data_IF_642733954008
#
_entry.id   IF_642733954008
#
_cell.length_a   1.000
_cell.length_b   1.000
_cell.length_c   1.000
_cell.angle_alpha   90.00
_cell.angle_beta   90.00
_cell.angle_gamma   90.00
#
_symmetry.space_group_name_H-M   'P 1'
#
loop_
_entity.id
_entity.type
_entity.pdbx_description
1 polymer ?
#
# COMPACT_ATOMS: atom_id res chain seq x y z
N UNK A 1 -9.36 7.23 22.16
CA UNK A 1 -10.09 6.42 21.02
C UNK A 1 -9.63 7.51 20.30
N UNK A 2 -9.21 8.22 20.13
CA UNK A 2 -8.24 9.86 19.36
C UNK A 2 -6.91 8.54 18.66
N UNK A 3 -6.35 8.17 19.35
CA UNK A 3 -4.70 7.57 19.33
C UNK A 3 -4.88 6.07 19.15
N UNK A 4 -6.04 5.37 18.85
CA UNK A 4 -5.81 3.94 18.61
C UNK A 4 -6.29 3.72 16.76
N UNK A 5 -6.85 4.85 16.38
CA UNK A 5 -7.49 4.72 15.10
C UNK A 5 -6.01 5.17 14.34
N UNK A 6 -5.43 6.15 14.48
CA UNK A 6 -4.12 6.88 13.88
C UNK A 6 -2.70 5.50 14.02
N UNK A 7 -3.05 4.97 14.95
CA UNK A 7 -1.95 4.12 15.58
C UNK A 7 -1.81 2.66 14.86
N UNK A 8 -3.24 2.38 14.05
CA UNK A 8 -3.31 1.63 13.21
C UNK A 8 -2.95 2.02 11.43
N UNK A 9 -3.38 3.00 11.27
CA UNK A 9 -3.03 3.78 10.45
C UNK A 9 -1.50 3.93 9.94
N UNK A 10 -0.74 4.29 10.96
CA UNK A 10 0.67 4.50 10.46
C UNK A 10 1.51 3.23 10.51
N UNK A 11 0.70 2.04 11.26
CA UNK A 11 1.50 0.71 11.12
C UNK A 11 1.55 0.37 9.86
N UNK A 12 0.19 0.11 9.10
CA UNK A 12 -0.35 -0.47 7.96
C UNK A 12 0.61 0.30 6.78
N UNK A 13 0.97 1.90 6.70
CA UNK A 13 1.26 3.02 6.19
C UNK A 13 3.58 2.28 5.89
N UNK A 14 3.55 2.55 7.17
CA UNK A 14 4.93 1.41 7.60
C UNK A 14 5.35 -0.07 6.95
N UNK A 15 4.24 -0.75 7.18
CA UNK A 15 4.30 -2.19 6.40
C UNK A 15 4.62 -1.90 4.59
N UNK A 16 3.57 -1.24 4.36
CA UNK A 16 3.43 -1.04 2.78
C UNK A 16 5.14 -0.30 2.36
N UNK A 17 5.71 1.15 2.88
CA UNK A 17 6.32 1.42 2.90
C UNK A 17 7.92 0.50 2.66
N UNK A 18 7.99 -0.56 3.91
CA UNK A 18 9.30 -1.36 4.20
C UNK A 18 8.82 -2.13 2.78
N UNK A 19 7.85 -2.78 2.62
CA UNK A 19 7.73 -3.96 1.48
C UNK A 19 8.26 -3.24 0.21
N UNK A 20 7.65 -2.27 -0.56
CA UNK A 20 7.97 -1.36 -1.69
C UNK A 20 9.16 -1.15 -1.60
N UNK A 21 10.04 -0.87 -0.37
CA UNK A 21 11.70 -0.74 0.03
C UNK A 21 12.37 -1.94 -0.76
N UNK A 22 11.66 -2.99 0.58
CA UNK A 22 12.51 -4.66 0.44
C UNK A 22 12.37 -4.87 -1.31
N UNK A 23 11.60 -5.03 -1.80
CA UNK A 23 11.24 -5.28 -3.56
C UNK A 23 12.06 -4.56 -4.40
N UNK A 24 12.15 -3.13 -4.59
CA UNK A 24 12.91 -2.46 -4.88
C UNK A 24 14.26 -2.60 -5.11
N UNK A 25 14.98 -3.12 -3.67
CA UNK A 25 16.26 -3.40 -3.11
C UNK A 25 16.70 -4.57 -4.24
N UNK A 26 15.73 -5.62 -3.73
CA UNK A 26 15.80 -6.89 -4.34
C UNK A 26 15.82 -6.59 -5.57
N UNK A 27 14.73 -6.16 -6.33
CA UNK A 27 15.01 -5.87 -7.98
C UNK A 27 16.55 -5.40 -8.06
N UNK A 28 16.65 -3.93 -7.44
CA UNK A 28 18.08 -3.62 -8.28
C UNK A 28 19.36 -4.50 -7.43
N UNK A 29 19.07 -5.26 -6.58
CA UNK A 29 20.51 -5.87 -5.88
C UNK A 29 20.56 -7.32 -7.33
N UNK A 30 19.87 -7.47 -7.70
CA UNK A 30 19.93 -8.67 -8.63
C UNK A 30 19.85 -8.20 -9.94
N UNK A 31 19.67 -7.25 -10.02
CA UNK A 31 20.55 -6.54 -11.43
C UNK A 31 21.66 -6.57 -11.47
N UNK A 32 22.32 -5.40 -10.32
CA UNK A 32 23.44 -5.55 -10.11
C UNK A 32 24.66 -6.85 -10.13
N UNK A 33 24.36 -7.86 -9.15
CA UNK A 33 24.75 -8.75 -8.79
C UNK A 33 24.56 -10.16 -10.10
N UNK A 34 23.48 -9.89 -11.02
CA UNK A 34 23.77 -10.26 -12.21
C UNK A 34 24.71 -10.40 -12.80
N UNK A 35 24.97 -8.91 -13.14
CA UNK A 35 26.28 -8.11 -14.24
C UNK A 35 27.18 -8.46 -13.40
N UNK A 36 27.45 -8.50 -12.03
CA UNK A 36 28.78 -9.07 -11.27
C UNK A 36 29.09 -10.33 -11.38
N UNK A 37 28.30 -11.03 -10.90
CA UNK A 37 28.25 -12.68 -11.58
C UNK A 37 28.43 -12.97 -12.81
N UNK A 38 27.99 -12.44 -14.01
CA UNK A 38 28.48 -12.76 -15.36
C UNK A 38 29.62 -11.90 -15.46
N UNK A 39 30.72 -11.41 -14.76
CA UNK A 39 31.75 -10.59 -15.07
C UNK A 39 32.72 -11.32 -14.92
N UNK A 40 32.67 -11.98 -13.52
CA UNK A 40 33.58 -12.32 -12.73
C UNK A 40 33.35 -14.00 -12.57
N UNK A 41 32.66 -14.63 -13.51
CA UNK A 41 32.55 -15.97 -13.18
C UNK A 41 33.61 -16.34 -14.29
N UNK A 42 34.19 -17.52 -13.49
CA UNK A 42 35.69 -18.59 -14.93
C UNK A 42 34.85 -19.51 -14.97
N UNK A 43 35.16 -20.33 -16.24
CA UNK A 43 35.04 -21.58 -16.72
C UNK A 43 34.56 -22.67 -15.72
N UNK A 44 35.40 -23.15 -14.65
CA UNK A 44 35.22 -23.32 -13.63
C UNK A 44 33.95 -23.58 -12.88
N UNK A 45 33.79 -22.69 -12.39
CA UNK A 45 32.42 -21.61 -11.37
C UNK A 45 31.35 -21.71 -12.47
N UNK A 46 31.67 -21.58 -13.93
CA UNK A 46 30.17 -21.31 -14.61
C UNK A 46 29.83 -22.88 -14.37
N UNK A 47 30.91 -23.94 -14.84
CA UNK A 47 30.02 -25.34 -14.96
C UNK A 47 29.17 -25.84 -13.64
N UNK A 48 29.98 -25.90 -12.50
CA UNK A 48 29.24 -26.26 -11.36
C UNK A 48 28.59 -25.17 -10.89
N UNK A 49 28.12 -24.38 -9.96
CA UNK A 49 27.49 -23.52 -9.48
C UNK A 49 26.52 -21.97 -10.83
N UNK A 50 27.81 -21.03 -11.46
CA UNK A 50 27.29 -20.03 -11.98
C UNK A 50 26.66 -20.21 -12.83
N UNK A 51 26.04 -21.38 -13.96
CA UNK A 51 24.62 -21.25 -14.40
C UNK A 51 23.51 -21.11 -14.01
N UNK A 52 23.45 -21.58 -12.58
CA UNK A 52 22.46 -21.77 -11.73
C UNK A 52 22.47 -20.06 -11.24
N UNK A 53 23.31 -19.73 -10.54
CA UNK A 53 23.24 -18.60 -10.38
C UNK A 53 22.73 -17.19 -11.20
N UNK A 54 23.44 -17.10 -12.62
CA UNK A 54 23.26 -16.46 -13.40
C UNK A 54 21.53 -16.71 -13.91
N UNK A 55 20.62 -17.75 -13.50
CA UNK A 55 19.10 -17.97 -13.92
C UNK A 55 18.41 -17.46 -12.73
N UNK A 56 18.54 -17.87 -11.66
CA UNK A 56 18.01 -17.70 -10.52
C UNK A 56 17.99 -16.22 -10.00
N UNK A 57 19.68 -15.70 -10.07
CA UNK A 57 19.45 -13.70 -9.66
C UNK A 57 18.33 -13.54 -11.07
N UNK A 58 18.41 -13.33 -11.83
CA UNK A 58 17.56 -12.48 -12.88
C UNK A 58 16.12 -12.72 -12.63
N UNK A 59 15.80 -13.99 -12.28
CA UNK A 59 14.41 -14.42 -12.07
C UNK A 59 13.66 -13.54 -10.44
N UNK A 60 14.95 -14.25 -9.74
CA UNK A 60 14.23 -13.17 -8.35
C UNK A 60 14.21 -11.39 -8.54
N UNK A 61 15.02 -10.94 -9.36
CA UNK A 61 14.98 -9.66 -10.21
C UNK A 61 13.49 -9.25 -10.89
N UNK A 62 13.01 -10.14 -11.73
CA UNK A 62 12.12 -10.46 -12.43
C UNK A 62 10.48 -10.28 -11.75
N UNK A 63 10.84 -11.37 -10.85
CA UNK A 63 9.77 -11.53 -9.91
C UNK A 63 9.47 -10.19 -8.92
N UNK A 64 10.35 -9.50 -8.19
CA UNK A 64 10.41 -8.58 -7.42
C UNK A 64 9.79 -7.41 -8.08
N UNK A 65 10.24 -7.17 -9.48
CA UNK A 65 10.24 -6.05 -10.55
C UNK A 65 8.48 -6.16 -10.62
N UNK A 66 7.32 -7.73 -11.02
CA UNK A 66 6.62 -7.56 -11.12
C UNK A 66 5.55 -7.72 -10.11
N UNK A 67 6.33 -8.23 -8.05
CA UNK A 67 5.01 -7.75 -7.87
C UNK A 67 5.53 -6.31 -7.02
N UNK A 68 6.45 -5.29 -7.48
CA UNK A 68 6.36 -4.29 -7.38
C UNK A 68 5.24 -3.17 -7.62
N UNK A 69 5.06 -3.82 -9.57
CA UNK A 69 4.12 -3.57 -10.05
C UNK A 69 2.75 -3.72 -9.60
N UNK A 70 2.45 -4.80 -9.39
CA UNK A 70 1.15 -5.14 -9.06
C UNK A 70 0.54 -4.34 -7.60
N UNK A 71 1.96 -3.67 -6.37
CA UNK A 71 1.85 -3.65 -5.15
C UNK A 71 0.68 -2.44 -5.14
N UNK A 72 1.34 -1.29 -6.33
CA UNK A 72 0.36 -0.45 -6.74
C UNK A 72 0.94 0.92 -5.26
N UNK A 73 2.26 1.12 -4.91
CA UNK A 73 2.13 1.85 -3.82
C UNK A 73 1.62 3.28 -4.05
N UNK A 74 1.72 4.10 -4.91
CA UNK A 74 1.70 5.72 -4.85
C UNK A 74 0.23 5.97 -4.86
N UNK A 75 -0.24 4.99 -5.48
CA UNK A 75 -2.08 4.69 -5.47
C UNK A 75 -2.45 4.32 -4.48
N UNK A 76 -2.04 3.02 -3.75
CA UNK A 76 -2.44 3.09 -1.79
C UNK A 76 -1.99 4.45 -1.05
N UNK A 77 -0.93 5.03 -1.12
CA UNK A 77 -0.30 5.63 -0.39
C UNK A 77 -1.66 7.24 -0.90
N UNK A 78 -2.04 7.47 -2.24
CA UNK A 78 -2.96 8.68 -2.49
C UNK A 78 -4.02 7.99 -1.80
N UNK A 79 -4.74 7.17 -2.04
CA UNK A 79 -5.92 6.89 -1.40
C UNK A 79 -5.87 7.00 0.06
N UNK A 80 -5.20 6.53 0.69
CA UNK A 80 -4.68 6.87 1.89
C UNK A 80 -5.09 8.06 2.56
N UNK A 81 -4.20 8.98 1.98
CA UNK A 81 -3.90 10.62 2.21
C UNK A 81 -5.43 10.88 2.18
N UNK A 82 -6.18 10.52 0.79
CA UNK A 82 -7.58 11.37 0.47
C UNK A 82 -8.19 10.72 1.80
N UNK A 83 -8.25 9.70 2.12
CA UNK A 83 -9.09 9.20 3.30
C UNK A 83 -8.54 10.26 4.66
N UNK A 84 -7.94 10.16 5.12
CA UNK A 84 -7.33 10.78 5.95
C UNK A 84 -8.10 12.40 6.01
N UNK A 85 -7.29 12.92 4.76
CA UNK A 85 -8.29 14.66 4.63
C UNK A 85 -9.28 14.31 5.27
N UNK A 86 -10.00 13.38 4.50
CA UNK A 86 -11.85 13.33 5.23
C UNK A 86 -12.03 12.65 6.22
N UNK A 87 -11.45 12.41 6.76
CA UNK A 87 -11.67 12.15 8.28
C UNK A 87 -11.40 12.99 9.26
N UNK A 88 -10.27 14.03 8.86
CA UNK A 88 -9.92 15.08 9.69
C UNK A 88 -11.57 15.88 9.34
N UNK A 89 -11.91 16.44 8.08
CA UNK A 89 -12.98 16.98 7.92
C UNK A 89 -14.42 16.30 8.56
N UNK A 90 -14.41 14.94 8.58
CA UNK A 90 -15.38 14.35 9.42
C UNK A 90 -15.22 14.69 11.20
N UNK A 91 -14.33 14.83 11.74
CA UNK A 91 -13.86 15.18 12.76
C UNK A 91 -13.78 16.49 13.18
N UNK A 92 -13.47 17.40 12.82
CA UNK A 92 -13.70 19.22 12.52
C UNK A 92 -15.60 19.34 12.51
N UNK A 93 -16.08 19.24 11.33
CA UNK A 93 -17.34 19.02 11.51
C UNK A 93 -18.17 18.51 12.37
N UNK A 94 -17.62 16.98 13.21
CA UNK A 94 -18.30 16.68 14.27
C UNK A 94 -18.20 17.39 16.01
N UNK A 95 -16.84 18.10 15.92
CA UNK A 95 -16.77 18.84 17.02
C UNK A 95 -17.13 20.66 16.41
N UNK A 96 -17.67 20.88 14.98
CA UNK A 96 -18.95 21.84 15.30
C UNK A 96 -20.22 21.63 15.71
N UNK A 97 -20.54 20.77 14.80
CA UNK A 97 -21.90 19.64 14.93
C UNK A 97 -22.52 19.76 16.89
N UNK A 98 -21.33 19.42 17.44
CA UNK A 98 -21.56 19.34 18.74
C UNK A 98 -21.20 20.22 19.61
N UNK A 99 -20.53 21.56 19.29
CA UNK A 99 -21.30 22.80 20.01
C UNK A 99 -21.98 23.02 19.76
N UNK A 100 -23.05 23.50 18.17
CA UNK A 100 -23.74 23.99 18.35
C UNK A 100 -25.23 23.32 17.80
N UNK A 101 -25.59 22.03 18.27
CA UNK A 101 -26.26 21.52 19.06
C UNK A 101 -26.58 22.24 20.35
N UNK A 102 -28.15 22.59 20.66
CA UNK A 102 -28.64 23.03 21.67
C UNK A 102 -29.99 22.03 22.93
N UNK A 103 -30.32 20.76 21.77
CA UNK A 103 -31.02 20.08 22.92
C UNK A 103 -30.92 18.77 22.20
N UNK A 104 -31.07 17.18 22.98
CA UNK A 104 -30.77 16.15 22.76
C UNK A 104 -31.21 15.68 21.73
N UNK A 105 -32.15 15.84 20.92
CA UNK A 105 -32.51 15.62 19.53
C UNK A 105 -31.64 15.79 18.66
N UNK A 106 -30.79 17.32 18.41
CA UNK A 106 -30.26 18.03 18.38
C UNK A 106 -28.37 16.62 18.05
N UNK A 107 -28.01 16.68 19.00
CA UNK A 107 -27.14 15.77 18.92
C UNK A 107 -27.10 14.89 18.55
N UNK A 108 -28.52 14.04 19.13
CA UNK A 108 -29.05 12.22 18.22
C UNK A 108 -28.93 12.60 16.54
N UNK A 109 -29.43 13.11 15.60
CA UNK A 109 -29.59 13.65 14.54
C UNK A 109 -28.15 13.93 13.93
N UNK A 110 -26.89 14.95 14.71
CA UNK A 110 -25.41 15.12 14.37
C UNK A 110 -24.81 13.60 14.39
N UNK A 111 -24.78 12.95 15.29
CA UNK A 111 -24.27 11.61 15.53
C UNK A 111 -24.66 10.73 14.39
N UNK A 112 -26.21 10.42 14.06
CA UNK A 112 -26.71 9.26 13.14
C UNK A 112 -25.58 10.26 11.98
N UNK A 113 -25.91 11.75 11.76
CA UNK A 113 -25.35 11.96 10.28
C UNK A 113 -23.81 11.79 10.31
N UNK A 114 -22.98 12.07 11.07
CA UNK A 114 -21.72 11.71 11.33
C UNK A 114 -21.22 10.37 11.11
N UNK A 115 -21.54 9.48 11.78
CA UNK A 115 -21.30 8.08 11.59
C UNK A 115 -22.17 7.71 10.22
N UNK A 116 -22.83 7.92 9.76
CA UNK A 116 -23.28 8.22 8.04
C UNK A 116 -22.28 7.82 7.13
N UNK A 117 -21.66 9.62 7.46
CA UNK A 117 -20.13 10.29 6.95
C UNK A 117 -19.39 8.78 6.78
N UNK A 118 -18.98 8.74 7.93
CA UNK A 118 -17.97 7.65 8.51
C UNK A 118 -18.08 6.14 7.61
N UNK A 119 -19.18 5.87 8.00
CA UNK A 119 -19.60 4.35 7.14
C UNK A 119 -19.31 4.40 5.90
N UNK A 120 -19.36 5.50 4.94
CA UNK A 120 -19.82 5.86 3.83
C UNK A 120 -18.29 6.24 3.02
N UNK A 121 -17.25 6.68 4.17
CA UNK A 121 -15.83 7.11 3.68
C UNK A 121 -15.08 5.47 3.91
N UNK A 122 -15.86 4.48 4.69
CA UNK A 122 -14.80 3.34 4.91
C UNK A 122 -15.32 2.43 3.85
N UNK A 123 -16.89 2.38 3.39
CA UNK A 123 -17.05 1.56 1.84
C UNK A 123 -16.07 2.56 1.07
N UNK A 124 -15.75 3.27 0.40
CA UNK A 124 -15.45 4.25 -0.45
C UNK A 124 -14.19 3.34 -0.16
N UNK A 125 -13.08 3.75 0.51
CA UNK A 125 -11.93 3.42 0.87
C UNK A 125 -11.72 1.66 0.74
N UNK A 126 -12.76 0.90 1.13
CA UNK A 126 -12.49 -0.68 1.26
C UNK A 126 -13.15 -0.90 -0.39
N UNK A 127 -13.90 0.08 -1.07
CA UNK A 127 -14.68 -0.97 -2.61
C UNK A 127 -13.08 0.09 -3.25
N UNK A 128 -12.23 1.46 -3.39
CA UNK A 128 -11.05 1.70 -3.90
C UNK A 128 -9.73 0.85 -3.42
N UNK A 129 -9.87 0.32 -2.45
CA UNK A 129 -8.73 -0.60 -2.38
C UNK A 129 -8.55 -1.99 -3.23
N UNK A 130 -10.01 -2.21 -2.94
CA UNK A 130 -10.22 -3.51 -3.86
C UNK A 130 -10.65 -3.72 -5.15
N UNK A 131 -10.66 -2.27 -5.81
CA UNK A 131 -10.41 -2.17 -7.31
C UNK A 131 -8.72 -2.13 -7.94
N UNK A 132 -7.73 -1.60 -6.58
CA UNK A 132 -6.43 -1.45 -7.07
C UNK A 132 -6.00 -2.44 -7.55
N UNK A 133 -6.91 -4.13 -6.14
CA UNK A 133 -6.33 -5.12 -6.45
C UNK A 133 -6.91 -5.97 -7.85
N UNK A 134 -7.95 -5.44 -8.10
CA UNK A 134 -8.61 -6.06 -9.24
C UNK A 134 -8.04 -5.39 -10.96
N UNK A 135 -7.87 -4.38 -10.90
CA UNK A 135 -7.69 -3.72 -12.23
C UNK A 135 -6.39 -4.30 -12.84
N UNK A 136 -5.26 -5.23 -12.17
CA UNK A 136 -4.31 -5.92 -12.74
C UNK A 136 -4.75 -7.12 -12.94
N UNK A 137 -5.38 -8.01 -12.53
CA UNK A 137 -5.45 -9.71 -12.59
C UNK A 137 -6.52 -9.99 -13.81
N UNK A 138 -7.13 -9.10 -14.27
CA UNK A 138 -8.17 -8.74 -15.07
C UNK A 138 -6.95 -8.59 -16.67
N UNK A 139 -5.54 -7.92 -16.71
CA UNK A 139 -4.93 -7.70 -17.81
C UNK A 139 -3.32 -8.59 -17.60
N UNK A 140 -3.37 -9.51 -16.84
CA UNK A 140 -2.91 -10.61 -16.75
C UNK A 140 -3.30 -12.19 -17.17
N UNK A 141 -4.28 -11.89 -17.37
CA UNK A 141 -4.96 -13.24 -18.04
C UNK A 141 -5.72 -12.95 -19.84
N UNK A 142 -5.19 -12.06 -20.32
CA UNK A 142 -5.22 -11.66 -21.76
C UNK A 142 -3.43 -11.76 -22.29
#
# INVERSE_FOLDING_TARGET
>A
MEGDALSFYTRSAWINFWLWHLFAGLGFLSSVGAILAAALINDAAYKDVGRTLLIVIPTVGTLSAGLLHLFKFREKERLREEGRIELCDIIDNARSMSISGQNEDEHKKHYHTIRERFRQLELSQSTSDSKLKSDDLSKVRT
#
